data_IF_380877707584
#
_entry.id   IF_380877707584
#
_cell.length_a   1.000
_cell.length_b   1.000
_cell.length_c   1.000
_cell.angle_alpha   90.00
_cell.angle_beta   90.00
_cell.angle_gamma   90.00
#
_symmetry.space_group_name_H-M   'P 1'
#
loop_
_entity.id
_entity.type
_entity.pdbx_description
1 polymer ?
#
# COMPACT_ATOMS: atom_id res chain seq x y z
N UNK A 1 -13.79 0.13 19.98
CA UNK A 1 -13.93 0.20 18.35
C UNK A 1 -12.36 -0.34 17.87
N UNK A 2 -12.22 -1.37 17.53
CA UNK A 2 -10.34 -1.74 17.51
C UNK A 2 -10.45 -1.54 16.07
N UNK A 3 -9.73 -0.62 15.43
CA UNK A 3 -9.26 -0.77 13.65
C UNK A 3 -8.06 -1.72 13.49
N UNK A 4 -8.78 -2.84 13.99
CA UNK A 4 -8.01 -4.21 13.84
C UNK A 4 -7.15 -4.21 12.03
N UNK A 5 -6.69 -3.58 11.56
CA UNK A 5 -5.84 -4.00 10.67
C UNK A 5 -6.25 -5.04 9.65
N UNK A 6 -7.27 -4.99 8.75
CA UNK A 6 -7.61 -6.34 7.82
C UNK A 6 -6.43 -5.74 6.82
N UNK A 7 -5.21 -5.23 6.85
CA UNK A 7 -4.09 -4.69 5.52
C UNK A 7 -3.61 -5.82 5.17
N UNK A 8 -3.53 -6.89 5.88
CA UNK A 8 -3.28 -8.49 5.70
C UNK A 8 -3.81 -9.72 4.82
N UNK A 9 -5.18 -9.17 4.67
CA UNK A 9 -5.87 -9.77 4.08
C UNK A 9 -5.96 -9.48 2.64
N UNK A 10 -5.74 -7.76 2.00
CA UNK A 10 -5.81 -7.43 1.05
C UNK A 10 -4.70 -7.99 0.15
N UNK A 11 -3.08 -8.24 0.55
CA UNK A 11 -2.17 -8.49 -0.34
C UNK A 11 -1.74 -10.13 -0.18
N UNK A 12 -2.46 -10.34 0.83
CA UNK A 12 -2.78 -12.32 0.50
C UNK A 12 -3.89 -12.49 -0.92
N UNK A 13 -5.06 -11.45 -0.80
CA UNK A 13 -5.98 -11.81 -2.18
C UNK A 13 -5.55 -11.89 -2.99
N UNK A 14 -4.13 -10.95 -3.58
CA UNK A 14 -3.32 -11.16 -4.66
C UNK A 14 -2.13 -12.23 -4.91
N UNK A 15 -1.58 -12.41 -3.39
CA UNK A 15 -0.65 -13.64 -3.46
C UNK A 15 -0.66 -14.94 -3.01
N UNK A 16 -1.93 -15.21 -2.67
CA UNK A 16 -2.68 -16.74 -2.29
C UNK A 16 -2.49 -17.74 -3.35
N UNK A 17 -1.88 -17.54 -4.72
CA UNK A 17 -1.90 -18.33 -5.73
C UNK A 17 -0.20 -18.57 -5.65
N UNK A 18 1.23 -17.95 -5.06
CA UNK A 18 2.44 -18.26 -5.43
C UNK A 18 2.64 -18.97 -4.02
N UNK A 19 2.71 -20.18 -3.72
CA UNK A 19 3.78 -21.27 -2.55
C UNK A 19 5.15 -20.84 -3.16
N UNK A 20 6.20 -20.73 -2.54
CA UNK A 20 7.29 -20.85 -2.56
C UNK A 20 8.52 -19.84 -2.48
N UNK A 21 9.45 -19.94 -1.39
CA UNK A 21 10.81 -19.42 -1.33
C UNK A 21 11.18 -18.56 -2.02
N UNK A 22 11.53 -17.93 -1.13
CA UNK A 22 12.74 -16.69 -1.35
C UNK A 22 13.77 -16.41 -2.20
N UNK A 23 13.94 -15.77 -3.04
CA UNK A 23 15.12 -14.83 -3.94
C UNK A 23 14.85 -13.72 -4.38
N UNK A 24 15.41 -12.78 -4.50
CA UNK A 24 15.40 -11.38 -5.51
C UNK A 24 15.21 -12.12 -6.75
N UNK A 25 13.62 -11.62 -7.44
CA UNK A 25 13.80 -12.26 -8.99
C UNK A 25 12.73 -11.92 -9.21
N UNK A 26 12.58 -11.07 -10.34
CA UNK A 26 11.70 -10.28 -11.58
C UNK A 26 10.82 -11.78 -11.69
N UNK A 27 9.41 -12.13 -11.06
CA UNK A 27 8.20 -12.94 -10.93
C UNK A 27 7.28 -11.93 -12.14
N UNK A 28 8.42 -12.18 -13.24
CA UNK A 28 6.64 -11.96 -14.45
C UNK A 28 6.70 -13.08 -15.81
N UNK A 29 6.45 -14.32 -14.99
CA UNK A 29 5.51 -15.12 -16.08
C UNK A 29 4.03 -15.02 -15.36
N UNK A 30 3.98 -13.67 -15.26
CA UNK A 30 2.08 -12.97 -14.96
C UNK A 30 1.49 -13.67 -15.34
N UNK A 31 -0.07 -13.45 -14.81
CA UNK A 31 -1.30 -13.69 -14.99
C UNK A 31 -1.82 -12.68 -16.48
N UNK A 32 -1.77 -13.29 -17.45
CA UNK A 32 -2.11 -12.40 -18.54
C UNK A 32 -3.37 -10.98 -17.86
N UNK A 33 -3.10 -10.31 -18.70
CA UNK A 33 -3.98 -8.64 -18.27
C UNK A 33 -5.39 -9.54 -17.99
N UNK A 34 -5.57 -9.60 -19.43
CA UNK A 34 -7.37 -10.56 -19.69
C UNK A 34 -7.70 -11.40 -18.35
N UNK A 35 -6.87 -12.12 -18.03
CA UNK A 35 -7.41 -13.27 -16.77
C UNK A 35 -7.68 -12.25 -15.53
N UNK A 36 -6.50 -11.47 -15.41
CA UNK A 36 -6.51 -10.48 -13.94
C UNK A 36 -8.08 -9.55 -14.41
N UNK A 37 -8.53 -9.18 -15.43
CA UNK A 37 -9.63 -8.31 -15.57
C UNK A 37 -10.88 -8.88 -14.92
N UNK A 38 -10.65 -10.43 -16.13
CA UNK A 38 -11.77 -11.31 -15.86
C UNK A 38 -12.19 -11.41 -14.21
N UNK A 39 -11.20 -12.01 -13.16
CA UNK A 39 -10.94 -11.14 -11.78
C UNK A 39 -11.71 -10.53 -10.93
N UNK A 40 -11.41 -9.18 -11.76
CA UNK A 40 -11.94 -7.76 -11.47
C UNK A 40 -13.69 -7.46 -11.50
N UNK A 41 -14.43 -8.69 -11.95
CA UNK A 41 -15.89 -8.61 -12.35
C UNK A 41 -16.20 -8.82 -10.48
N UNK A 42 -15.94 -9.90 -10.08
CA UNK A 42 -16.57 -10.10 -8.81
C UNK A 42 -15.53 -9.45 -7.63
N UNK A 43 -14.67 -8.75 -7.78
CA UNK A 43 -13.80 -8.00 -6.76
C UNK A 43 -14.07 -7.11 -5.83
N UNK A 44 -14.92 -6.90 -4.95
CA UNK A 44 -14.83 -5.67 -4.52
C UNK A 44 -13.70 -4.77 -3.87
N UNK A 45 -13.08 -4.16 -4.29
CA UNK A 45 -11.81 -3.20 -3.65
C UNK A 45 -12.38 -3.05 -2.15
N UNK A 46 -11.08 -2.44 -1.44
CA UNK A 46 -11.36 -1.81 -0.22
C UNK A 46 -12.08 -0.18 -0.59
N UNK A 47 -11.52 0.32 -1.63
CA UNK A 47 -11.94 1.55 -2.27
C UNK A 47 -13.44 1.04 -2.66
N UNK A 48 -14.61 1.99 -2.45
CA UNK A 48 -15.91 1.59 -3.14
C UNK A 48 -15.68 2.36 -4.51
N UNK A 49 -16.56 1.87 -5.29
CA UNK A 49 -16.45 2.33 -6.85
C UNK A 49 -16.81 3.70 -7.02
N UNK A 50 -17.91 3.71 -6.27
CA UNK A 50 -18.39 5.23 -6.87
C UNK A 50 -17.45 6.30 -5.89
N UNK A 51 -16.18 6.38 -5.22
CA UNK A 51 -15.11 7.08 -4.95
C UNK A 51 -13.93 7.45 -5.99
N UNK A 52 -13.52 5.79 -6.68
CA UNK A 52 -13.06 6.07 -7.95
C UNK A 52 -13.56 7.00 -9.25
N UNK A 53 -14.68 6.31 -9.35
CA UNK A 53 -15.75 7.13 -10.10
C UNK A 53 -15.74 8.56 -10.45
N UNK A 54 -15.74 8.93 -8.86
CA UNK A 54 -15.56 10.74 -8.68
C UNK A 54 -14.79 11.29 -9.16
N UNK A 55 -13.28 10.68 -8.66
CA UNK A 55 -11.84 10.96 -8.96
C UNK A 55 -11.83 10.83 -10.53
N UNK A 56 -11.76 10.00 -11.45
CA UNK A 56 -11.98 9.63 -12.17
C UNK A 56 -12.74 10.75 -13.37
N UNK A 57 -14.02 11.07 -13.08
CA UNK A 57 -15.13 12.23 -13.63
C UNK A 57 -14.50 13.45 -13.00
N UNK A 58 -13.80 13.27 -11.95
CA UNK A 58 -12.61 15.03 -11.62
C UNK A 58 -11.38 15.18 -12.66
N UNK A 59 -11.15 13.84 -13.16
CA UNK A 59 -9.80 13.96 -14.13
C UNK A 59 -10.44 14.03 -15.17
N UNK A 60 -11.47 14.19 -16.03
CA UNK A 60 -12.33 14.35 -16.92
C UNK A 60 -12.61 12.79 -17.75
N UNK A 61 -12.15 11.53 -16.87
CA UNK A 61 -12.23 9.84 -17.50
C UNK A 61 -13.68 9.54 -17.20
N UNK A 62 -14.48 9.29 -17.98
CA UNK A 62 -15.63 8.04 -17.82
C UNK A 62 -15.28 6.87 -18.09
N UNK A 63 -15.16 5.92 -16.69
CA UNK A 63 -14.71 4.56 -17.11
C UNK A 63 -16.27 3.75 -17.50
N UNK A 64 -16.60 3.49 -19.04
CA UNK A 64 -17.56 2.40 -19.98
C UNK A 64 -17.86 1.28 -18.36
N UNK A 65 -16.25 0.78 -18.29
CA UNK A 65 -16.07 -0.19 -17.87
C UNK A 65 -16.08 -0.56 -16.24
N UNK A 66 -16.64 -1.28 -15.81
CA UNK A 66 -16.46 -1.26 -14.20
C UNK A 66 -14.83 -1.69 -13.49
N UNK A 67 -15.01 -2.99 -14.58
CA UNK A 67 -13.91 -3.13 -14.30
C UNK A 67 -12.37 -2.42 -14.19
N UNK A 68 -12.64 -1.68 -15.14
CA UNK A 68 -11.05 -0.32 -15.27
C UNK A 68 -11.58 0.27 -14.08
N UNK A 69 -12.74 0.77 -13.32
CA UNK A 69 -12.69 1.26 -12.21
C UNK A 69 -11.81 0.73 -10.73
N UNK A 70 -12.37 -0.46 -10.84
CA UNK A 70 -12.05 -1.35 -9.54
C UNK A 70 -10.18 -2.01 -10.38
N UNK A 71 -9.66 -1.96 -11.62
CA UNK A 71 -8.26 -2.16 -11.68
C UNK A 71 -7.51 -0.75 -11.16
N UNK A 72 -8.50 0.50 -11.35
CA UNK A 72 -7.47 1.76 -10.70
C UNK A 72 -7.67 1.93 -9.26
N UNK A 73 -8.64 1.13 -8.51
CA UNK A 73 -8.65 1.35 -7.10
C UNK A 73 -7.91 0.35 -6.69
N UNK A 74 -7.64 -0.78 -7.23
CA UNK A 74 -6.36 -1.82 -6.94
C UNK A 74 -5.09 -1.21 -6.68
N UNK A 75 -4.50 -0.43 -8.29
CA UNK A 75 -3.73 0.30 -8.49
C UNK A 75 -3.29 1.12 -7.18
N UNK A 76 -4.17 2.14 -7.18
CA UNK A 76 -3.95 3.21 -5.96
C UNK A 76 -4.20 2.46 -4.74
N UNK A 77 -4.45 1.47 -4.27
CA UNK A 77 -4.23 0.38 -2.92
C UNK A 77 -3.20 -0.39 -2.84
N UNK A 78 -2.49 -0.75 -4.05
CA UNK A 78 -1.27 -1.17 -4.21
C UNK A 78 -0.20 -0.10 -3.93
N UNK A 79 -0.39 1.11 -4.63
CA UNK A 79 0.32 2.08 -4.72
C UNK A 79 0.70 2.95 -2.82
N UNK A 80 -0.34 3.22 -2.11
CA UNK A 80 -0.69 3.08 -0.78
C UNK A 80 0.41 2.40 0.40
N UNK A 81 0.37 1.15 -0.28
CA UNK A 81 0.50 -0.40 0.14
C UNK A 81 1.96 -0.13 0.17
N UNK A 82 3.02 0.09 -1.09
CA UNK A 82 4.16 0.28 -1.33
C UNK A 82 4.78 1.21 -0.49
N UNK A 83 4.14 2.15 -0.32
CA UNK A 83 4.78 3.37 0.05
C UNK A 83 5.08 3.02 2.10
N UNK A 84 3.87 2.69 2.19
CA UNK A 84 3.46 2.13 3.99
C UNK A 84 4.46 0.98 4.10
N UNK A 85 4.48 0.13 3.14
CA UNK A 85 5.75 -1.35 3.40
C UNK A 85 7.40 -0.27 4.00
N UNK A 86 7.77 0.38 2.75
CA UNK A 86 8.92 1.11 2.63
C UNK A 86 8.99 1.92 3.85
N UNK A 87 7.80 2.62 4.15
CA UNK A 87 8.27 3.61 5.46
C UNK A 87 8.29 2.52 6.54
N UNK A 88 7.55 1.68 6.84
CA UNK A 88 7.51 0.61 7.39
C UNK A 88 9.34 -0.26 7.69
N UNK A 89 9.74 -0.36 7.01
CA UNK A 89 11.08 -0.84 7.04
C UNK A 89 11.70 0.27 7.50
N UNK A 90 11.75 1.58 7.63
CA UNK A 90 12.83 2.72 7.86
C UNK A 90 12.59 2.83 9.10
N UNK A 91 11.23 2.36 9.56
CA UNK A 91 11.16 2.74 11.35
C UNK A 91 11.28 1.57 12.00
N UNK A 92 11.37 0.37 11.08
CA UNK A 92 12.02 -0.70 12.04
C UNK A 92 13.62 -0.70 12.16
N UNK A 93 13.99 -0.48 11.17
CA UNK A 93 15.45 -0.14 10.89
C UNK A 93 16.04 1.45 12.20
N UNK A 94 15.51 1.99 12.08
CA UNK A 94 15.41 2.86 13.25
C UNK A 94 15.24 2.58 14.78
N UNK A 95 14.27 2.01 15.10
CA UNK A 95 13.68 1.41 16.17
C UNK A 95 14.61 -0.01 16.26
N UNK A 96 15.44 -0.68 15.85
CA UNK A 96 16.76 -1.18 16.68
C UNK A 96 17.72 -0.94 16.72
N UNK A 97 17.91 0.48 16.13
CA UNK A 97 19.29 1.54 16.63
C UNK A 97 18.80 1.93 18.10
N UNK A 98 17.55 2.72 18.54
CA UNK A 98 17.41 3.04 19.61
C UNK A 98 16.75 2.02 20.40
N UNK A 99 17.08 0.56 20.89
CA UNK A 99 16.60 -0.54 21.04
C UNK A 99 18.05 -1.40 21.59
N UNK A 100 18.60 -0.74 22.29
CA UNK A 100 20.08 -1.15 23.38
C UNK A 100 19.48 -1.39 24.85
N UNK A 101 18.13 -0.86 25.09
CA UNK A 101 17.31 -1.23 26.19
C UNK A 101 16.87 -2.55 26.28
N UNK A 102 17.23 -3.43 27.35
CA UNK A 102 17.12 -4.77 27.53
C UNK A 102 15.85 -4.94 28.15
N UNK A 103 14.96 -4.62 27.49
CA UNK A 103 13.45 -4.77 28.08
C UNK A 103 12.27 -4.75 27.18
N UNK A 104 11.56 -5.97 27.16
CA UNK A 104 10.32 -6.13 26.45
C UNK A 104 9.98 -6.56 25.31
N UNK A 105 9.85 -7.43 24.90
CA UNK A 105 9.74 -8.53 23.56
C UNK A 105 8.22 -8.54 23.40
N UNK A 106 7.48 -8.22 23.79
CA UNK A 106 5.81 -8.29 23.49
C UNK A 106 4.81 -6.91 22.38
N UNK A 107 5.02 -6.06 22.83
CA UNK A 107 4.04 -4.57 22.40
C UNK A 107 5.23 -3.81 21.77
N UNK A 108 6.09 -3.82 20.52
CA UNK A 108 6.48 -3.23 19.53
C UNK A 108 5.67 -2.04 18.77
N UNK A 109 4.88 -1.65 18.99
CA UNK A 109 4.27 -0.72 18.40
C UNK A 109 4.74 0.20 17.30
N UNK A 110 4.56 0.48 16.65
CA UNK A 110 5.01 0.60 14.88
C UNK A 110 3.83 2.13 14.88
N UNK A 111 4.85 3.40 14.87
CA UNK A 111 4.24 4.37 14.71
C UNK A 111 4.40 5.16 13.40
N UNK A 112 3.74 5.49 12.23
CA UNK A 112 4.21 6.14 11.31
C UNK A 112 4.20 7.14 11.43
N UNK A 113 5.61 7.94 11.27
CA UNK A 113 6.28 9.31 11.74
C UNK A 113 6.59 10.02 10.41
N UNK A 114 7.03 11.40 10.68
CA UNK A 114 7.73 12.24 9.29
C UNK A 114 9.23 11.49 9.03
N UNK A 115 9.29 11.80 10.05
CA UNK A 115 11.08 11.16 9.72
C UNK A 115 11.16 9.66 8.85
N UNK A 116 10.46 8.73 9.58
CA UNK A 116 9.97 7.80 7.87
C UNK A 116 9.39 8.27 6.78
N UNK A 117 8.73 8.77 6.85
CA UNK A 117 7.64 8.89 5.42
C UNK A 117 8.30 10.16 4.77
N UNK A 118 9.39 10.92 4.91
CA UNK A 118 9.61 11.84 4.18
C UNK A 118 10.67 11.25 3.09
N UNK A 119 11.54 10.54 3.66
CA UNK A 119 12.79 9.63 2.66
C UNK A 119 11.89 9.03 1.73
N UNK A 120 10.65 8.52 2.02
CA UNK A 120 10.12 7.42 1.15
C UNK A 120 9.54 8.62 -0.06
N UNK A 121 8.69 9.50 0.35
CA UNK A 121 8.07 10.28 -0.68
C UNK A 121 9.24 10.76 -1.41
N UNK A 122 10.08 11.28 -0.85
CA UNK A 122 11.44 11.68 -1.48
C UNK A 122 12.14 10.70 -3.00
N UNK A 123 11.85 9.66 -2.27
CA UNK A 123 12.41 8.27 -3.81
C UNK A 123 11.29 8.21 -4.68
N UNK A 124 10.08 8.51 -4.09
CA UNK A 124 8.64 8.53 -5.14
C UNK A 124 8.26 10.01 -5.51
N UNK A 125 9.81 10.66 -5.65
CA UNK A 125 9.50 12.50 -6.44
C UNK A 125 8.54 13.30 -5.75
N UNK A 126 8.20 12.73 -4.46
CA UNK A 126 6.95 13.80 -3.63
C UNK A 126 7.67 15.05 -2.99
N UNK A 127 7.72 15.83 -2.86
CA UNK A 127 8.44 17.14 -1.95
C UNK A 127 7.20 17.53 -1.00
N UNK A 128 7.81 16.86 0.82
CA UNK A 128 7.15 17.36 2.01
C UNK A 128 7.65 18.31 2.31
N UNK A 129 7.14 19.63 2.70
CA UNK A 129 7.78 20.84 3.23
C UNK A 129 6.84 20.91 4.38
N UNK A 130 7.48 20.00 5.51
CA UNK A 130 6.57 20.75 6.58
C UNK A 130 7.13 21.56 7.90
N UNK A 131 6.81 22.46 7.92
CA UNK A 131 7.47 23.30 9.09
C UNK A 131 7.29 22.69 10.25
N UNK A 132 8.44 22.80 11.21
CA UNK A 132 8.06 21.99 12.70
C UNK A 132 6.99 23.19 13.48
N UNK A 133 6.97 24.44 13.00
CA UNK A 133 6.35 25.38 13.71
C UNK A 133 6.05 26.34 12.99
N UNK A 134 4.82 26.72 13.18
CA UNK A 134 4.07 28.33 12.61
C UNK A 134 4.71 29.22 13.64
N UNK A 135 5.12 30.68 13.21
CA UNK A 135 5.35 31.08 13.91
C UNK A 135 3.91 32.30 13.61
#
# INVERSE_FOLDING_TARGET
MLLHLKGSDFTKGILLHGAGSGATGHRASGVPLSDFLLQLEDYNPTIPDAVTAYYLNSSGFEAADGRLVRLISLAAQKFISDITNDALQHCKMRGSQQSSSKTKGKDKRYTLTMEDLTPVLAEYGISVKKPHYYI
#
